data_IF_371801147384
#
_entry.id   IF_371801147384
#
_cell.length_a   1.000
_cell.length_b   1.000
_cell.length_c   1.000
_cell.angle_alpha   90.00
_cell.angle_beta   90.00
_cell.angle_gamma   90.00
#
_symmetry.space_group_name_H-M   'P 1'
#
loop_
_entity.id
_entity.type
_entity.pdbx_description
1 polymer ?
#
# COMPACT_ATOMS: atom_id res chain seq x y z
N UNK A 1 8.91 9.13 15.77
CA UNK A 1 9.86 8.96 14.70
C UNK A 1 9.56 9.81 13.51
N UNK A 2 10.53 10.10 12.89
CA UNK A 2 10.07 10.93 11.83
C UNK A 2 10.26 10.08 10.81
N UNK A 3 9.01 10.31 10.31
CA UNK A 3 8.97 9.44 8.69
C UNK A 3 9.94 9.38 7.93
N UNK A 4 10.63 8.30 7.27
CA UNK A 4 11.93 8.89 6.19
C UNK A 4 11.45 8.91 4.97
N UNK A 5 11.33 10.53 4.79
CA UNK A 5 11.21 11.03 3.48
C UNK A 5 12.08 10.30 2.78
N UNK A 6 11.48 9.97 1.13
CA UNK A 6 12.90 9.65 0.03
C UNK A 6 12.13 9.66 -1.05
N UNK A 7 12.95 11.12 -1.35
CA UNK A 7 11.86 11.60 -2.88
C UNK A 7 12.44 10.88 -4.31
N UNK A 8 12.73 9.90 -3.83
CA UNK A 8 13.28 8.64 -5.26
C UNK A 8 12.26 7.62 -5.33
N UNK A 9 11.07 7.50 -4.28
CA UNK A 9 10.16 6.79 -4.41
C UNK A 9 8.62 7.68 -4.03
N UNK A 10 7.68 6.69 -4.74
CA UNK A 10 6.45 7.38 -4.27
C UNK A 10 5.12 6.38 -4.38
N UNK A 11 4.93 5.70 -2.93
CA UNK A 11 3.35 4.49 -2.71
C UNK A 11 2.18 5.42 -2.98
N UNK A 12 1.87 4.91 -3.67
CA UNK A 12 0.33 4.36 -3.97
C UNK A 12 -0.29 3.27 -3.13
N UNK A 13 -1.56 4.07 -2.13
CA UNK A 13 -2.36 3.38 -1.17
C UNK A 13 -3.84 3.41 -2.10
N UNK A 14 -3.94 2.41 -2.28
CA UNK A 14 -4.95 1.66 -2.74
C UNK A 14 -6.27 1.25 -1.64
N UNK A 15 -7.66 1.53 -2.05
CA UNK A 15 -8.31 1.09 -0.72
C UNK A 15 -9.46 0.88 -1.59
N UNK A 16 -10.73 0.03 -1.07
CA UNK A 16 -12.03 0.20 -1.82
C UNK A 16 -12.89 -0.85 -0.96
N UNK A 17 -14.34 -0.44 -0.84
CA UNK A 17 -14.47 -1.14 0.65
C UNK A 17 -15.72 -2.46 -0.21
N UNK A 18 -16.01 -2.18 -1.52
CA UNK A 18 -16.29 -3.07 -2.15
C UNK A 18 -15.63 -3.74 -3.35
N UNK A 19 -15.14 -4.64 -3.67
CA UNK A 19 -14.58 -5.28 -5.13
C UNK A 19 -15.27 -5.46 -6.12
N UNK A 20 -14.60 -4.40 -7.06
CA UNK A 20 -15.38 -4.16 -8.60
C UNK A 20 -14.09 -4.61 -9.36
N UNK A 21 -14.33 -5.00 -10.75
CA UNK A 21 -13.09 -5.59 -11.42
C UNK A 21 -12.68 -4.69 -12.29
N UNK A 22 -12.30 -2.79 -12.17
CA UNK A 22 -11.93 -1.82 -12.25
C UNK A 22 -11.73 -0.86 -11.32
N UNK A 23 -10.74 -1.41 -10.37
CA UNK A 23 -9.91 -0.90 -9.72
C UNK A 23 -8.96 0.17 -10.67
N UNK A 24 -8.72 1.38 -10.39
CA UNK A 24 -8.04 2.27 -10.68
C UNK A 24 -7.56 3.64 -10.34
N UNK A 25 -6.90 4.57 -10.92
CA UNK A 25 -6.45 5.76 -10.17
C UNK A 25 -7.08 6.10 -9.26
N UNK A 26 -8.59 6.49 -9.10
CA UNK A 26 -9.44 6.65 -8.97
C UNK A 26 -9.76 5.85 -7.02
N UNK A 27 -9.43 4.73 -6.95
CA UNK A 27 -9.08 4.34 -5.65
C UNK A 27 -7.86 4.08 -5.03
N UNK A 28 -6.77 5.92 -5.26
CA UNK A 28 -5.91 6.13 -4.72
C UNK A 28 -6.23 6.69 -3.27
N UNK A 29 -6.18 6.37 -2.10
CA UNK A 29 -6.55 6.65 -1.24
C UNK A 29 -5.45 7.97 -0.68
N UNK A 30 -4.00 7.43 -0.53
CA UNK A 30 -3.21 8.29 -0.11
C UNK A 30 -2.09 8.28 -1.49
N UNK A 31 -0.95 9.17 -1.32
CA UNK A 31 0.07 8.92 -1.70
C UNK A 31 1.03 9.70 -0.82
N UNK A 32 2.23 9.61 -0.93
CA UNK A 32 3.26 9.55 0.35
C UNK A 32 4.74 9.33 -0.54
N UNK A 33 5.96 10.05 -0.25
CA UNK A 33 6.81 9.89 -0.56
C UNK A 33 8.08 9.24 0.56
N UNK A 34 7.31 8.60 1.79
CA UNK A 34 7.73 7.96 2.39
C UNK A 34 7.15 6.33 3.10
N UNK A 35 8.26 5.39 2.66
CA UNK A 35 7.36 3.85 3.24
C UNK A 35 6.80 3.09 4.01
N UNK A 36 7.33 4.47 5.51
CA UNK A 36 6.49 4.03 6.67
C UNK A 36 5.08 4.23 6.91
N UNK A 37 5.09 5.57 5.99
CA UNK A 37 3.66 6.27 6.11
C UNK A 37 2.75 5.54 5.21
N UNK A 38 3.10 4.87 4.41
CA UNK A 38 2.49 4.05 3.44
C UNK A 38 1.80 2.60 3.98
N UNK A 39 2.84 1.93 4.80
CA UNK A 39 2.82 0.61 5.54
C UNK A 39 2.00 0.94 6.59
N UNK A 40 2.31 2.20 7.67
CA UNK A 40 0.69 2.52 8.53
C UNK A 40 -0.33 2.48 8.15
N UNK A 41 -0.35 3.70 7.07
CA UNK A 41 -1.57 3.37 6.29
C UNK A 41 -2.23 2.42 5.98
N UNK A 42 -2.00 1.19 5.27
CA UNK A 42 -2.28 -0.21 5.23
C UNK A 42 -2.46 -0.88 6.51
N UNK A 43 -1.89 -0.80 7.93
CA UNK A 43 -2.05 -1.55 9.03
C UNK A 43 -3.39 -0.90 9.41
N UNK A 44 -3.82 0.39 9.16
CA UNK A 44 -4.55 1.13 10.01
C UNK A 44 -5.80 0.61 9.27
N UNK A 45 -6.08 0.95 7.75
CA UNK A 45 -7.36 0.62 6.93
C UNK A 45 -7.18 -0.84 6.87
N UNK A 46 -6.48 -2.22 6.38
CA UNK A 46 -7.01 -2.94 6.44
C UNK A 46 -8.14 -3.96 7.02
N UNK A 47 -7.99 -3.42 7.85
CA UNK A 47 -9.21 -3.75 9.18
C UNK A 47 -10.74 -3.39 8.72
N UNK A 48 -10.73 -2.19 7.80
CA UNK A 48 -11.87 -1.18 7.29
C UNK A 48 -12.43 -1.70 5.91
N UNK A 49 -11.28 -1.55 5.27
CA UNK A 49 -11.33 -1.99 3.47
C UNK A 49 -11.88 -3.14 3.21
N UNK A 50 -12.43 -3.53 2.16
CA UNK A 50 -12.41 -5.06 1.69
C UNK A 50 -10.95 -5.45 0.90
N UNK A 51 -10.61 -4.59 0.16
CA UNK A 51 -9.16 -4.01 -0.18
C UNK A 51 -8.22 -3.48 0.06
N UNK A 52 -7.43 -3.12 0.51
CA UNK A 52 -6.18 -2.28 0.58
C UNK A 52 -4.19 -2.96 -0.01
N UNK A 53 -3.79 -2.20 -0.89
CA UNK A 53 -2.68 -2.36 -1.13
C UNK A 53 -1.82 -1.60 -1.32
N UNK A 54 -0.55 -0.87 -1.01
CA UNK A 54 0.26 -0.15 -1.20
C UNK A 54 1.37 -0.64 -2.52
N UNK A 55 1.37 0.58 -3.37
CA UNK A 55 2.10 0.44 -4.80
C UNK A 55 3.41 1.20 -4.90
N UNK A 56 4.35 0.55 -4.64
CA UNK A 56 5.76 2.03 -5.36
C UNK A 56 5.30 1.99 -7.00
N UNK A 57 5.58 2.98 -7.10
CA UNK A 57 4.96 3.60 -8.51
C UNK A 57 6.87 3.57 -9.30
N UNK A 58 7.65 4.28 -8.56
CA UNK A 58 9.09 4.26 -9.08
C UNK A 58 9.37 2.60 -9.58
N UNK A 59 9.42 1.49 -8.03
CA UNK A 59 9.95 0.17 -8.50
C UNK A 59 9.06 -0.86 -9.62
N UNK A 60 7.56 -0.28 -9.33
CA UNK A 60 6.39 -1.18 -10.23
C UNK A 60 6.48 -2.00 -9.23
N UNK A 61 6.33 -2.51 -8.12
CA UNK A 61 6.18 -3.34 -7.11
C UNK A 61 5.03 -2.56 -5.88
N UNK A 62 4.28 -4.18 -5.35
CA UNK A 62 3.51 -4.09 -4.20
C UNK A 62 4.28 -4.69 -3.32
N UNK A 63 4.39 -3.53 -1.94
CA UNK A 63 5.13 -4.06 -0.51
C UNK A 63 4.13 -5.20 0.04
N UNK A 64 3.24 -5.51 -0.43
CA UNK A 64 2.37 -6.79 -0.05
C UNK A 64 3.16 -8.05 0.00
N UNK A 65 4.47 -8.76 -1.01
CA UNK A 65 4.94 -9.49 -1.53
C UNK A 65 5.92 -10.18 -0.57
N UNK A 66 6.34 -9.13 0.30
CA UNK A 66 7.32 -9.64 1.35
C UNK A 66 6.11 -10.21 2.56
N UNK A 67 5.14 -10.01 2.84
CA UNK A 67 4.35 -10.36 3.98
C UNK A 67 3.83 -11.66 4.04
N UNK A 68 3.18 -11.86 2.26
CA UNK A 68 2.30 -13.18 2.00
C UNK A 68 3.70 -14.60 2.05
N UNK A 69 4.91 -14.40 1.58
CA UNK A 69 5.73 -15.15 1.57
C UNK A 69 6.23 -15.58 2.75
N UNK A 70 6.33 -14.55 4.05
CA UNK A 70 6.90 -15.30 5.46
C UNK A 70 5.58 -15.74 5.90
N UNK A 71 4.45 -15.90 5.77
CA UNK A 71 3.04 -16.81 5.72
C UNK A 71 3.02 -17.80 5.44
N UNK A 72 3.64 -18.44 4.22
CA UNK A 72 3.96 -19.36 3.44
C UNK A 72 4.93 -20.30 3.63
N UNK A 73 5.46 -19.62 4.79
CA UNK A 73 6.79 -20.54 5.12
C UNK A 73 6.88 -21.01 6.42
N UNK A 74 5.80 -20.57 6.86
CA UNK A 74 5.29 -21.10 8.65
C UNK A 74 4.78 -21.82 8.87
#
# INVERSE_FOLDING_TARGET
MVDEINLNHRYWCFGFDQYYPCGGFADIHKTTDSREEAINWYEEEKSHLDYCEVWDSVTREYLDNETKEEERNG
#
